data_IF_585656081723
#
_entry.id   IF_585656081723
#
_cell.length_a   1.000
_cell.length_b   1.000
_cell.length_c   1.000
_cell.angle_alpha   90.00
_cell.angle_beta   90.00
_cell.angle_gamma   90.00
#
_symmetry.space_group_name_H-M   'P 1'
#
loop_
_entity.id
_entity.type
_entity.pdbx_description
1 polymer ?
#
# COMPACT_ATOMS: atom_id res chain seq x y z
N UNK A 1 12.10 2.82 0.74
CA UNK A 1 12.46 1.36 1.10
C UNK A 1 11.01 1.01 1.73
N UNK A 2 10.33 -0.16 1.09
CA UNK A 2 9.73 -1.02 1.24
C UNK A 2 10.27 -2.34 2.10
N UNK A 3 9.55 -2.56 2.75
CA UNK A 3 10.16 -3.47 4.01
C UNK A 3 8.85 -4.71 4.71
N UNK A 4 7.65 -4.44 3.70
CA UNK A 4 6.95 -5.76 4.11
C UNK A 4 6.38 -5.24 2.80
N UNK A 5 5.55 -6.29 2.13
CA UNK A 5 4.05 -6.66 1.16
C UNK A 5 3.22 -7.97 1.75
N UNK A 6 2.01 -7.14 1.58
CA UNK A 6 1.02 -8.20 1.82
C UNK A 6 0.32 -8.19 0.23
N UNK A 7 -0.48 -9.28 0.12
CA UNK A 7 -1.33 -9.54 -1.82
C UNK A 7 -2.03 -10.57 -1.59
N UNK A 8 -3.38 -10.44 -1.89
CA UNK A 8 -4.67 -10.95 -1.71
C UNK A 8 -5.68 -10.56 -2.55
N UNK A 9 -5.74 -11.69 -3.84
CA UNK A 9 -6.50 -11.87 -4.95
C UNK A 9 -6.09 -10.92 -6.09
N UNK A 10 -4.98 -10.54 -6.03
CA UNK A 10 -3.92 -9.85 -7.49
C UNK A 10 -3.20 -10.91 -7.97
N UNK A 11 -4.01 -11.19 -9.52
CA UNK A 11 -3.10 -11.87 -10.26
C UNK A 11 -2.68 -13.77 -9.62
N UNK A 12 -1.93 -14.21 -9.34
CA UNK A 12 -1.65 -15.38 -8.55
C UNK A 12 -1.44 -15.19 -7.47
N UNK A 13 -1.42 -13.62 -6.74
CA UNK A 13 -1.39 -14.28 -5.27
C UNK A 13 -2.52 -14.50 -4.28
N UNK A 14 -2.67 -15.62 -3.39
CA UNK A 14 -3.47 -15.45 -2.40
C UNK A 14 -2.96 -15.79 -1.03
N UNK A 15 -3.38 -14.70 -0.53
CA UNK A 15 -2.88 -14.32 1.04
C UNK A 15 -1.28 -14.47 1.30
N UNK A 16 -0.81 -13.85 0.31
CA UNK A 16 0.83 -13.44 0.26
C UNK A 16 1.12 -12.65 1.08
N UNK A 17 2.61 -13.27 2.00
CA UNK A 17 3.06 -11.92 2.70
C UNK A 17 4.41 -12.08 2.43
N UNK A 18 4.97 -11.24 2.45
CA UNK A 18 6.69 -10.93 2.15
C UNK A 18 7.33 -10.11 2.96
N UNK A 19 8.29 -10.54 3.90
CA UNK A 19 9.31 -8.91 4.38
C UNK A 19 10.52 -9.04 3.44
N UNK A 20 10.50 -8.00 3.41
CA UNK A 20 12.07 -7.28 2.99
C UNK A 20 12.69 -6.67 3.67
N UNK A 21 14.13 -7.77 3.17
CA UNK A 21 15.13 -6.92 3.94
C UNK A 21 16.04 -5.65 3.37
N UNK A 22 16.79 -4.89 3.93
CA UNK A 22 17.20 -3.75 3.45
C UNK A 22 18.10 -4.53 1.76
N UNK A 23 18.66 -5.83 1.64
CA UNK A 23 18.84 -6.03 0.58
C UNK A 23 18.46 -7.20 0.67
N UNK A 24 17.82 -7.76 -0.74
CA UNK A 24 17.11 -8.72 -1.13
C UNK A 24 17.02 -9.28 -2.46
N UNK A 25 17.56 -10.61 -2.88
CA UNK A 25 17.45 -10.97 -4.25
C UNK A 25 16.33 -11.96 -4.14
N UNK A 26 15.54 -12.01 -5.15
CA UNK A 26 14.41 -12.53 -5.71
C UNK A 26 14.44 -13.42 -6.63
N UNK A 27 14.78 -14.96 -6.32
CA UNK A 27 15.42 -16.02 -7.51
C UNK A 27 13.96 -17.23 -7.19
N UNK A 28 13.57 -17.73 -8.68
CA UNK A 28 12.19 -18.50 -8.17
C UNK A 28 12.48 -19.43 -10.12
N UNK A 29 11.72 -20.53 -10.44
CA UNK A 29 11.44 -20.80 -11.80
C UNK A 29 10.45 -19.93 -12.86
N UNK A 30 10.53 -20.27 -14.06
CA UNK A 30 9.42 -19.03 -14.67
C UNK A 30 7.86 -19.64 -14.01
N UNK A 31 7.14 -18.55 -14.04
CA UNK A 31 6.10 -18.39 -13.82
C UNK A 31 5.90 -19.03 -12.00
N UNK A 32 6.79 -18.98 -11.39
CA UNK A 32 6.53 -18.94 -9.89
C UNK A 32 6.00 -17.62 -9.34
N UNK A 33 5.53 -16.58 -9.69
CA UNK A 33 4.87 -15.13 -9.39
C UNK A 33 5.71 -14.39 -9.48
N UNK A 34 7.09 -14.13 -9.75
CA UNK A 34 8.06 -13.02 -9.45
C UNK A 34 7.37 -12.04 -10.31
N UNK A 35 7.40 -11.84 -11.56
CA UNK A 35 6.70 -11.28 -12.48
C UNK A 35 5.55 -10.41 -11.73
N UNK A 36 4.40 -11.01 -10.96
CA UNK A 36 3.45 -10.37 -10.52
C UNK A 36 3.99 -10.01 -9.22
N UNK A 37 4.78 -10.23 -8.85
CA UNK A 37 5.68 -9.27 -7.76
C UNK A 37 5.65 -7.82 -7.93
N UNK A 38 5.87 -7.99 -8.90
CA UNK A 38 7.21 -6.70 -9.51
C UNK A 38 5.86 -5.81 -9.72
N UNK A 39 5.01 -6.65 -10.83
CA UNK A 39 3.33 -5.94 -11.14
C UNK A 39 2.65 -4.99 -9.66
N UNK A 40 2.68 -5.95 -8.89
CA UNK A 40 2.12 -5.45 -7.97
C UNK A 40 2.89 -4.27 -7.09
N UNK A 41 4.04 -4.31 -7.24
CA UNK A 41 4.93 -2.79 -6.85
C UNK A 41 4.68 -2.01 -7.26
N UNK A 42 4.77 -2.51 -9.27
CA UNK A 42 4.22 -0.98 -10.18
C UNK A 42 2.98 -0.80 -9.77
N UNK A 43 2.08 -1.37 -9.64
CA UNK A 43 0.47 -0.71 -9.59
C UNK A 43 0.66 -0.17 -8.26
N UNK A 44 1.08 -0.43 -7.23
CA UNK A 44 1.42 0.57 -5.96
C UNK A 44 1.94 2.11 -6.19
N UNK A 45 3.31 2.01 -6.86
CA UNK A 45 3.75 3.14 -7.32
C UNK A 45 2.71 3.92 -8.33
N UNK A 46 2.17 3.16 -9.48
CA UNK A 46 1.00 4.15 -10.03
C UNK A 46 -0.53 4.56 -9.43
N UNK A 47 -0.42 4.07 -8.38
CA UNK A 47 -1.64 4.22 -7.60
C UNK A 47 -1.15 5.40 -6.54
N UNK A 48 0.03 5.88 -6.38
CA UNK A 48 0.52 6.77 -5.52
C UNK A 48 0.09 7.87 -6.31
N UNK A 49 0.56 8.11 -7.76
CA UNK A 49 0.90 8.80 -8.69
C UNK A 49 -0.38 9.75 -9.34
N UNK A 50 -1.41 8.45 -9.90
CA UNK A 50 -2.58 8.22 -10.88
C UNK A 50 -3.62 8.14 -10.23
N UNK A 51 -4.95 8.67 -10.54
CA UNK A 51 -6.20 7.67 -9.64
C UNK A 51 -6.27 6.51 -10.44
N UNK A 52 -7.31 5.94 -9.91
CA UNK A 52 -7.82 4.36 -9.85
C UNK A 52 -7.27 3.36 -11.16
N UNK A 53 -8.52 4.59 -12.01
CA UNK A 53 -8.50 4.15 -13.51
C UNK A 53 -7.15 3.71 -14.56
N UNK A 54 -6.62 5.06 -14.04
CA UNK A 54 -5.44 5.13 -14.91
C UNK A 54 -4.28 4.35 -14.13
N UNK A 55 -3.73 4.22 -12.97
CA UNK A 55 -3.19 3.12 -12.69
C UNK A 55 -3.44 2.13 -13.15
N UNK A 56 -4.15 1.48 -12.89
CA UNK A 56 -5.22 0.08 -13.40
C UNK A 56 -4.28 -0.03 -15.16
N UNK A 57 -4.90 1.05 -15.91
CA UNK A 57 -4.43 1.12 -17.25
C UNK A 57 -2.96 0.91 -17.39
N UNK A 58 -2.09 1.09 -16.50
CA UNK A 58 -0.29 1.56 -16.74
C UNK A 58 0.13 0.30 -16.62
N UNK A 59 -0.70 -0.24 -15.40
CA UNK A 59 -0.04 -1.96 -15.47
C UNK A 59 -0.56 -2.81 -16.85
N UNK A 60 0.60 -3.63 -16.80
CA UNK A 60 0.63 -4.90 -17.96
C UNK A 60 -0.66 -6.06 -17.77
N UNK A 61 -1.75 -5.66 -18.85
CA UNK A 61 -3.30 -6.42 -19.17
C UNK A 61 -4.66 -5.83 -18.60
N UNK A 62 -5.25 -6.57 -18.97
CA UNK A 62 -6.48 -6.00 -18.77
C UNK A 62 -7.05 -5.66 -17.04
N UNK A 63 -8.00 -4.78 -16.57
CA UNK A 63 -8.16 -4.79 -15.27
C UNK A 63 -8.96 -6.06 -14.90
N UNK A 64 -9.72 -6.68 -15.11
CA UNK A 64 -10.11 -7.96 -14.76
C UNK A 64 -8.82 -9.26 -14.05
N UNK A 65 -7.87 -8.89 -15.22
CA UNK A 65 -6.74 -10.03 -15.01
C UNK A 65 -5.50 -9.57 -14.29
N UNK A 66 -6.06 -8.61 -13.56
CA UNK A 66 -5.07 -7.83 -12.39
C UNK A 66 -6.01 -8.45 -11.14
N UNK A 67 -6.85 -9.19 -11.31
CA UNK A 67 -7.39 -9.56 -10.17
C UNK A 67 -7.26 -11.19 -10.30
N UNK A 68 -7.61 -11.87 -9.10
CA UNK A 68 -7.36 -13.29 -9.85
C UNK A 68 -8.08 -14.20 -10.22
N UNK A 69 -7.92 -14.70 -11.25
CA UNK A 69 -8.67 -15.36 -12.39
C UNK A 69 -9.06 -17.15 -11.32
N UNK A 70 -10.52 -17.39 -11.40
CA UNK A 70 -10.85 -18.35 -10.92
C UNK A 70 -11.19 -19.72 -12.05
N UNK A 71 -11.15 -20.82 -11.73
CA UNK A 71 -11.14 -21.97 -12.94
C UNK A 71 -12.55 -21.81 -13.60
N UNK A 72 -13.35 -21.01 -13.07
CA UNK A 72 -14.74 -21.37 -14.13
C UNK A 72 -14.74 -19.64 -15.09
N UNK A 73 -13.55 -19.11 -14.88
CA UNK A 73 -12.99 -17.89 -15.90
C UNK A 73 -13.21 -16.15 -15.22
N UNK A 74 -14.32 -16.83 -13.56
CA UNK A 74 -14.51 -15.53 -13.35
C UNK A 74 -13.28 -15.15 -12.88
N UNK A 75 -13.02 -13.89 -12.01
CA UNK A 75 -12.27 -13.18 -11.23
C UNK A 75 -12.49 -12.75 -10.01
N UNK A 76 -12.05 -12.85 -8.82
CA UNK A 76 -12.47 -12.67 -7.30
C UNK A 76 -12.91 -11.16 -7.57
N UNK A 77 -13.71 -10.68 -6.66
CA UNK A 77 -14.64 -9.56 -6.66
C UNK A 77 -13.56 -8.35 -6.10
N UNK A 78 -12.41 -9.04 -4.84
CA UNK A 78 -12.03 -7.79 -4.33
C UNK A 78 -10.12 -8.16 -4.50
N UNK A 79 -9.15 -7.02 -4.62
CA UNK A 79 -8.24 -7.24 -4.27
C UNK A 79 -7.34 -6.10 -2.84
N UNK A 80 -6.64 -6.96 -2.22
CA UNK A 80 -6.29 -6.18 -1.06
C UNK A 80 -4.80 -6.30 -1.25
N UNK A 81 -4.16 -4.98 -0.72
CA UNK A 81 -2.85 -4.72 -1.00
C UNK A 81 -2.43 -4.56 0.57
N UNK A 82 -1.20 -4.70 1.14
CA UNK A 82 -0.47 -3.78 2.48
C UNK A 82 0.61 -3.53 1.63
N UNK A 83 0.93 -2.57 2.57
CA UNK A 83 2.74 -2.55 2.77
C UNK A 83 3.12 -1.33 3.74
N UNK A 84 4.11 -1.90 3.99
CA UNK A 84 5.05 -1.14 4.78
C UNK A 84 6.59 -0.69 4.64
N UNK A 85 6.54 0.04 4.91
CA UNK A 85 7.50 1.07 3.96
C UNK A 85 8.34 1.90 5.24
N UNK A 86 9.51 2.69 4.83
CA UNK A 86 9.99 3.73 5.40
C UNK A 86 10.52 5.15 4.37
N UNK A 87 9.78 6.02 4.65
CA UNK A 87 10.02 7.75 3.54
C UNK A 87 11.18 8.25 4.29
N UNK A 88 11.63 8.77 3.93
CA UNK A 88 12.83 10.10 4.02
C UNK A 88 11.98 10.74 5.59
N UNK A 89 13.29 11.64 6.33
CA UNK A 89 12.78 12.31 7.29
C UNK A 89 12.70 13.74 6.74
N UNK A 90 13.13 14.26 5.73
CA UNK A 90 13.22 15.80 5.37
C UNK A 90 12.55 14.99 3.88
N UNK A 91 11.60 15.34 3.50
CA UNK A 91 10.48 15.23 2.12
C UNK A 91 10.55 16.99 1.61
N UNK A 92 10.59 17.11 0.05
CA UNK A 92 9.88 17.83 -0.34
C UNK A 92 9.40 17.94 -1.24
N UNK A 93 8.38 18.63 -1.70
CA UNK A 93 6.83 18.49 -2.33
C UNK A 93 7.40 19.30 -4.03
N UNK A 94 6.11 18.94 -4.54
CA UNK A 94 6.70 19.59 -6.07
C UNK A 94 6.98 20.93 -6.29
N UNK A 95 6.51 21.60 -5.29
CA UNK A 95 6.69 23.57 -5.10
C UNK A 95 7.95 23.58 -4.60
N UNK A 96 8.30 22.53 -4.06
CA UNK A 96 9.51 22.86 -3.47
C UNK A 96 10.21 22.99 -1.89
N UNK A 97 9.19 23.12 -1.40
CA UNK A 97 8.70 23.40 0.03
C UNK A 97 9.55 22.17 0.98
N UNK A 98 10.04 22.13 1.69
CA UNK A 98 10.67 21.33 2.90
C UNK A 98 10.09 21.03 3.83
N UNK A 99 9.63 19.65 4.69
CA UNK A 99 9.08 19.36 5.76
C UNK A 99 9.67 18.15 6.28
N UNK A 100 10.01 18.41 7.78
CA UNK A 100 10.46 17.09 8.72
C UNK A 100 9.34 16.42 8.89
N UNK A 101 9.26 15.24 8.54
CA UNK A 101 8.53 14.31 8.80
C UNK A 101 8.72 13.53 10.23
N UNK A 102 7.88 13.77 11.59
CA UNK A 102 7.69 13.18 12.40
C UNK A 102 7.76 11.42 12.86
N UNK A 103 6.73 11.01 11.56
CA UNK A 103 6.52 9.69 11.44
C UNK A 103 7.35 9.31 10.47
N UNK A 104 8.50 8.36 10.04
CA UNK A 104 8.74 7.78 9.03
C UNK A 104 8.17 6.72 8.49
N UNK A 105 8.33 5.58 9.30
CA UNK A 105 7.74 4.29 9.36
C UNK A 105 5.72 4.31 9.62
N UNK A 106 5.63 3.62 8.12
CA UNK A 106 4.21 3.46 7.77
C UNK A 106 3.66 2.24 7.36
N UNK A 107 2.50 2.12 7.87
CA UNK A 107 1.72 0.97 7.27
C UNK A 107 0.56 1.73 6.45
N UNK A 108 0.07 0.99 4.75
CA UNK A 108 -0.51 1.51 3.75
C UNK A 108 -1.47 0.26 3.98
N UNK A 109 -2.48 0.55 3.97
CA UNK A 109 -3.36 -0.61 3.02
C UNK A 109 -4.70 -0.27 1.98
N UNK A 110 -4.83 -0.55 1.31
CA UNK A 110 -5.90 -0.71 -0.08
C UNK A 110 -6.49 -1.84 -0.12
N UNK A 111 -7.77 -1.69 -0.33
CA UNK A 111 -9.08 -2.69 -1.07
C UNK A 111 -9.63 -2.36 -2.22
N UNK A 112 -9.27 -2.95 -3.27
CA UNK A 112 -10.02 -2.89 -4.37
C UNK A 112 -11.60 -3.62 -4.86
N UNK A 113 -12.31 -3.40 -5.03
CA UNK A 113 -13.40 -4.09 -5.29
C UNK A 113 -13.73 -3.67 -6.58
N UNK A 114 -13.97 -4.72 -7.69
CA UNK A 114 -14.84 -4.68 -9.05
C UNK A 114 -15.82 -5.14 -9.06
N UNK A 115 -16.86 -3.88 -9.41
CA UNK A 115 -18.40 -4.10 -9.39
C UNK A 115 -18.45 -4.24 -10.84
N UNK A 116 -19.59 -4.70 -11.24
CA UNK A 116 -20.92 -4.46 -12.43
C UNK A 116 -21.84 -3.34 -12.30
N UNK A 117 -22.13 -2.07 -13.03
CA UNK A 117 -23.27 -1.18 -13.22
C UNK A 117 -24.72 -2.55 -13.56
N UNK A 118 -25.46 -1.41 -13.46
CA UNK A 118 -26.79 -1.95 -14.01
C UNK A 118 -26.79 -2.60 -15.54
N UNK A 119 -25.90 -1.84 -16.21
CA UNK A 119 -25.29 -2.03 -17.67
C UNK A 119 -24.49 -3.16 -18.02
N UNK A 120 -23.51 -3.80 -16.86
CA UNK A 120 -22.93 -4.52 -17.05
C UNK A 120 -21.53 -4.42 -17.08
N UNK A 121 -21.31 -2.98 -16.87
CA UNK A 121 -20.06 -2.07 -17.02
C UNK A 121 -18.97 -2.52 -16.14
N UNK A 122 -17.97 -3.27 -15.86
CA UNK A 122 -17.19 -2.74 -14.97
C UNK A 122 -16.58 -2.01 -14.29
N UNK A 123 -16.29 -1.65 -13.29
CA UNK A 123 -15.58 -0.51 -12.62
C UNK A 123 -15.36 -0.93 -11.14
N UNK A 124 -13.84 -0.36 -10.63
CA UNK A 124 -13.10 -0.40 -9.69
C UNK A 124 -13.78 0.94 -8.58
N UNK A 125 -13.48 0.28 -7.20
CA UNK A 125 -14.27 0.91 -5.99
C UNK A 125 -13.64 0.94 -5.08
N UNK A 126 -12.52 1.86 -4.17
CA UNK A 126 -11.61 1.90 -3.02
C UNK A 126 -12.65 1.46 -1.98
N UNK A 127 -12.48 0.39 -1.54
CA UNK A 127 -13.73 -0.18 -0.59
C UNK A 127 -13.40 0.55 1.03
N UNK A 128 -11.63 0.07 0.98
CA UNK A 128 -11.03 0.30 2.46
C UNK A 128 -9.89 1.08 1.44
N UNK A 129 -9.57 1.63 2.83
CA UNK A 129 -8.13 2.68 2.71
C UNK A 129 -7.50 3.03 4.32
N UNK A 130 -6.41 2.50 4.28
CA UNK A 130 -5.92 3.06 5.60
C UNK A 130 -4.46 3.23 5.52
N UNK A 131 -3.78 4.54 6.02
CA UNK A 131 -2.46 5.31 6.43
C UNK A 131 -2.15 5.64 7.59
N UNK A 132 -1.50 4.96 8.15
CA UNK A 132 -0.87 5.02 9.74
C UNK A 132 0.96 4.59 10.13
N UNK A 133 1.12 5.37 11.01
CA UNK A 133 2.32 5.66 11.50
C UNK A 133 2.56 4.20 12.23
N UNK A 134 3.43 3.51 12.10
CA UNK A 134 3.73 2.31 12.97
C UNK A 134 4.87 2.17 13.86
N UNK A 135 4.27 2.37 15.33
CA UNK A 135 5.03 2.93 16.19
C UNK A 135 6.45 1.69 16.45
N UNK A 136 7.24 2.73 17.12
CA UNK A 136 8.62 1.95 17.13
C UNK A 136 8.41 0.78 17.73
N UNK A 137 7.86 0.80 19.11
CA UNK A 137 7.46 -0.39 19.87
C UNK A 137 6.74 -1.33 19.53
N UNK A 138 6.27 -1.53 18.55
CA UNK A 138 5.73 -2.60 17.49
C UNK A 138 6.04 -2.50 16.47
N UNK A 139 7.83 -2.07 16.23
CA UNK A 139 7.78 -2.19 14.51
C UNK A 139 8.96 -3.17 14.93
N UNK A 140 8.89 -4.36 14.37
CA UNK A 140 9.86 -6.05 14.78
C UNK A 140 10.55 -5.62 13.28
N UNK A 141 9.98 -5.19 12.73
CA UNK A 141 11.15 -5.49 11.59
C UNK A 141 12.40 -4.64 12.03
N UNK A 142 12.72 -3.77 12.14
CA UNK A 142 13.51 -2.71 12.97
C UNK A 142 14.42 -3.02 13.46
N UNK A 143 13.90 -4.00 14.72
CA UNK A 143 14.98 -5.01 15.88
C UNK A 143 15.29 -5.99 14.98
N UNK A 144 14.67 -6.53 13.96
CA UNK A 144 15.39 -7.39 13.51
C UNK A 144 16.16 -7.50 12.37
N UNK A 145 16.24 -6.30 11.76
CA UNK A 145 16.80 -6.18 10.35
C UNK A 145 18.03 -4.48 10.37
N UNK A 146 17.71 -3.41 11.90
CA UNK A 146 18.59 -2.82 11.94
C UNK A 146 19.31 -2.75 12.90
N UNK A 147 18.11 -3.16 14.33
CA UNK A 147 18.96 -3.54 15.25
C UNK A 147 19.48 -2.19 15.89
N UNK A 148 20.49 -2.20 16.43
CA UNK A 148 21.43 -1.19 16.65
C UNK A 148 21.75 -0.04 16.28
N UNK A 149 21.26 0.42 15.17
CA UNK A 149 21.14 1.01 14.07
C UNK A 149 20.33 1.78 13.87
N UNK A 150 19.18 1.81 14.83
CA UNK A 150 17.67 1.95 14.41
C UNK A 150 17.55 3.89 14.57
N UNK A 151 18.08 4.35 15.31
CA UNK A 151 18.66 5.72 15.52
C UNK A 151 19.34 6.09 14.16
N UNK A 152 19.30 5.99 13.00
CA UNK A 152 20.19 6.04 11.78
C UNK A 152 19.03 5.80 10.92
N UNK A 153 18.26 5.24 11.28
CA UNK A 153 16.79 4.86 10.32
C UNK A 153 15.47 5.45 10.71
N UNK A 154 15.11 6.07 12.09
CA UNK A 154 14.29 6.70 12.61
C UNK A 154 14.21 8.12 13.11
N UNK A 155 14.09 9.14 12.88
CA UNK A 155 14.16 10.47 13.72
C UNK A 155 14.24 9.95 15.55
N UNK A 156 14.78 10.66 16.62
CA UNK A 156 14.47 10.67 17.93
C UNK A 156 13.13 11.09 17.96
N UNK A 157 13.06 10.38 18.86
CA UNK A 157 11.43 10.42 19.37
C UNK A 157 10.94 12.45 19.87
N UNK A 158 10.23 12.20 18.80
CA UNK A 158 8.92 13.37 19.36
C UNK A 158 7.43 12.98 18.94
N UNK A 159 6.68 13.69 20.77
CA UNK A 159 5.72 13.12 21.02
C UNK A 159 4.60 12.99 19.20
N UNK A 160 3.92 11.81 18.67
CA UNK A 160 3.73 11.48 17.41
C UNK A 160 2.23 11.36 17.54
N UNK A 161 1.72 11.69 16.62
CA UNK A 161 0.08 11.11 16.05
C UNK A 161 -0.18 10.01 16.82
N UNK A 162 -1.36 9.35 17.47
CA UNK A 162 -1.44 7.70 17.44
C UNK A 162 -2.62 7.86 16.26
N UNK A 163 -3.50 8.61 15.84
CA UNK A 163 -4.53 9.06 14.35
C UNK A 163 -4.08 8.45 13.10
N UNK A 164 -4.63 7.92 13.08
CA UNK A 164 -4.09 7.63 11.05
C UNK A 164 -4.79 8.80 10.51
N UNK A 165 -3.58 8.66 9.17
CA UNK A 165 -3.69 10.31 8.02
C UNK A 165 -4.65 9.77 7.32
N UNK A 166 -4.69 8.75 6.54
CA UNK A 166 -6.07 8.46 6.23
C UNK A 166 -7.05 7.01 6.77
N UNK A 167 -8.18 7.15 6.87
CA UNK A 167 -9.13 5.91 7.74
C UNK A 167 -10.44 5.89 6.35
N UNK A 168 -11.33 4.57 6.51
CA UNK A 168 -12.54 4.33 6.09
C UNK A 168 -13.04 4.13 7.02
N UNK A 169 -14.27 4.82 7.01
CA UNK A 169 -15.38 4.44 8.33
C UNK A 169 -16.35 4.44 7.90
N UNK A 170 -17.49 3.48 8.25
CA UNK A 170 -19.22 3.55 7.46
C UNK A 170 -19.90 4.78 8.51
N UNK A 171 -20.24 5.23 7.69
CA UNK A 171 -21.34 6.32 7.97
C UNK A 171 -22.28 6.57 7.53
N UNK A 172 -23.48 5.68 8.27
CA UNK A 172 -24.99 5.58 7.79
C UNK A 172 -25.00 4.13 6.49
N UNK A 173 -23.82 3.39 6.34
CA UNK A 173 -23.71 2.44 5.33
C UNK A 173 -23.02 2.85 4.51
N UNK A 174 -22.55 3.92 4.37
CA UNK A 174 -21.87 4.45 3.27
C UNK A 174 -20.19 4.36 3.70
N UNK A 175 -19.55 3.62 2.95
CA UNK A 175 -17.93 3.61 3.46
C UNK A 175 -17.55 5.03 2.91
N UNK A 176 -17.00 5.82 3.80
CA UNK A 176 -16.17 7.14 3.36
C UNK A 176 -14.73 7.10 3.75
N UNK A 177 -14.08 7.44 2.66
CA UNK A 177 -12.45 7.61 2.99
C UNK A 177 -12.45 8.96 4.07
N UNK A 178 -11.35 9.37 4.85
CA UNK A 178 -11.26 10.49 5.36
C UNK A 178 -9.40 10.64 5.78
N UNK A 179 -9.47 11.72 4.77
CA UNK A 179 -8.15 12.29 4.75
C UNK A 179 -7.65 13.38 6.19
N UNK A 180 -6.76 13.14 7.40
CA UNK A 180 -6.60 13.50 8.41
C UNK A 180 -5.29 14.41 8.21
N UNK A 181 -5.42 16.20 8.47
CA UNK A 181 -4.48 16.39 8.26
C UNK A 181 -3.61 16.86 9.47
N UNK A 182 -1.95 16.87 9.60
CA UNK A 182 -1.20 16.82 10.18
C UNK A 182 -1.17 18.57 10.90
N UNK A 183 -2.07 18.65 11.89
CA UNK A 183 -1.95 19.60 12.76
C UNK A 183 -2.59 21.45 11.57
N UNK A 184 -3.22 22.02 13.02
CA UNK A 184 -3.30 23.71 12.72
C UNK A 184 -2.97 23.82 11.32
N UNK A 185 -3.74 24.54 10.51
CA UNK A 185 -3.56 25.20 9.56
C UNK A 185 -3.19 26.52 9.73
N UNK A 186 -2.37 27.20 9.77
CA UNK A 186 -1.70 28.56 9.41
C UNK A 186 -2.38 29.28 8.31
#
# INVERSE_FOLDING_TARGET
>A
MITRIELSGFKTFHDFHLELAPFQVIIGANASGKSNLFDALRLLSYLAEFDLRTAFQKVRGEAHELFTLLPDGSSVPEMRLAVEFLVNRRIRDSWGAEADLKHTRMRYELHIVRRKDSRGLEHLYISYESLHAIPRKKDAWLHRHVGRYEEKWLPRRRAGRQAPFISTEDKAGVRTIFLHQDGRGG
#
